data_IF_670955156656
#
_entry.id   IF_670955156656
#
_cell.length_a   1.000
_cell.length_b   1.000
_cell.length_c   1.000
_cell.angle_alpha   90.00
_cell.angle_beta   90.00
_cell.angle_gamma   90.00
#
_symmetry.space_group_name_H-M   'P 1'
#
loop_
_entity.id
_entity.type
_entity.pdbx_description
1 polymer ?
#
# COMPACT_ATOMS: atom_id res chain seq x y z
N UNK A 1 -3.78 21.92 -4.78
CA UNK A 1 -5.16 21.22 -4.74
C UNK A 1 -6.15 21.74 -3.75
N UNK A 2 -7.27 21.99 -4.58
CA UNK A 2 -8.31 22.22 -4.04
C UNK A 2 -9.19 20.97 -2.91
N UNK A 3 -9.65 20.91 -1.69
CA UNK A 3 -10.39 20.14 -1.57
C UNK A 3 -11.83 20.42 -0.94
N UNK A 4 -12.94 19.61 -1.19
CA UNK A 4 -14.36 20.19 -0.91
C UNK A 4 -14.23 20.21 1.03
N UNK A 5 -15.00 21.41 1.21
CA UNK A 5 -15.47 21.16 2.79
C UNK A 5 -15.57 19.98 3.47
N UNK A 6 -16.00 19.60 2.61
CA UNK A 6 -17.37 17.70 3.36
C UNK A 6 -16.38 16.33 2.94
N UNK A 7 -15.19 16.86 2.40
CA UNK A 7 -14.32 15.70 2.10
C UNK A 7 -13.54 15.41 3.25
N UNK A 8 -13.62 13.88 3.88
CA UNK A 8 -12.90 14.11 4.98
C UNK A 8 -11.82 12.63 4.32
N UNK A 9 -11.00 12.91 5.14
CA UNK A 9 -9.72 11.65 4.94
C UNK A 9 -10.14 10.75 5.69
N UNK A 10 -11.03 9.43 4.20
CA UNK A 10 -11.64 8.02 4.43
C UNK A 10 -9.97 7.15 4.19
N UNK A 11 -9.44 7.82 5.59
CA UNK A 11 -8.50 6.60 5.23
C UNK A 11 -8.42 5.48 6.72
N UNK A 12 -7.98 4.14 6.30
CA UNK A 12 -8.09 3.25 7.75
C UNK A 12 -7.34 3.59 8.87
N UNK A 13 -8.10 3.38 10.16
CA UNK A 13 -7.34 3.51 11.20
C UNK A 13 -6.45 2.54 11.63
N UNK A 14 -5.21 2.93 12.18
CA UNK A 14 -4.36 2.39 12.44
C UNK A 14 -4.57 0.83 13.69
N UNK A 15 -5.71 1.04 14.38
CA UNK A 15 -5.76 -0.02 15.25
C UNK A 15 -7.26 -0.80 14.81
N UNK A 16 -7.37 -0.86 13.56
CA UNK A 16 -8.28 -1.48 12.86
C UNK A 16 -7.20 -2.56 12.39
N UNK A 17 -8.06 -4.26 12.29
CA UNK A 17 -7.34 -5.61 12.20
C UNK A 17 -7.04 -5.28 10.68
N UNK A 18 -6.02 -4.58 10.16
CA UNK A 18 -5.03 -4.89 8.99
C UNK A 18 -3.97 -4.89 9.01
N UNK A 19 -3.42 -5.66 8.37
CA UNK A 19 -1.67 -5.96 8.33
C UNK A 19 -1.14 -4.93 8.26
N UNK A 20 0.43 -4.89 9.27
CA UNK A 20 1.07 -3.65 9.53
C UNK A 20 2.11 -3.48 8.24
N UNK A 21 1.84 -3.97 7.03
CA UNK A 21 2.37 -3.83 5.87
C UNK A 21 1.33 -2.36 5.05
N UNK A 22 0.09 -3.03 4.79
CA UNK A 22 -1.17 -2.08 4.70
C UNK A 22 -1.18 -0.80 5.36
N UNK A 23 -0.80 -0.65 6.64
CA UNK A 23 -0.81 0.79 6.95
C UNK A 23 0.21 1.71 6.80
N UNK A 24 1.45 0.68 6.71
CA UNK A 24 2.53 1.62 6.11
C UNK A 24 2.62 1.88 4.19
N UNK A 25 1.96 0.85 3.56
CA UNK A 25 1.39 0.76 2.21
C UNK A 25 0.47 2.32 2.02
N UNK A 26 -0.40 2.19 2.58
CA UNK A 26 -1.37 3.42 2.55
C UNK A 26 -0.52 5.14 2.38
N UNK A 27 0.32 5.14 3.59
CA UNK A 27 0.95 6.27 3.20
C UNK A 27 1.70 6.47 2.19
N UNK A 28 3.01 5.68 2.38
CA UNK A 28 3.85 5.34 0.86
C UNK A 28 3.12 5.92 -0.38
N UNK A 29 1.67 5.04 -0.52
CA UNK A 29 1.11 5.73 -1.97
C UNK A 29 0.54 6.79 -2.07
N UNK A 30 -0.17 7.31 -1.00
CA UNK A 30 -0.27 8.75 -0.48
C UNK A 30 0.27 9.99 -0.71
N UNK A 31 1.50 9.68 -0.32
CA UNK A 31 2.77 10.26 -0.36
C UNK A 31 3.10 10.30 -1.70
N UNK A 32 3.66 9.35 -2.36
CA UNK A 32 3.79 8.97 -3.95
C UNK A 32 2.86 9.79 -4.81
N UNK A 33 1.57 9.50 -4.53
CA UNK A 33 -0.07 10.75 -5.46
C UNK A 33 0.70 11.63 -5.53
N UNK A 34 1.21 12.52 -4.13
CA UNK A 34 1.43 14.21 -4.27
C UNK A 34 3.00 14.34 -5.05
N UNK A 35 3.82 13.09 -4.73
CA UNK A 35 4.72 13.63 -5.82
C UNK A 35 4.21 13.74 -7.14
N UNK A 36 3.23 12.55 -7.94
CA UNK A 36 3.06 12.39 -9.03
C UNK A 36 2.26 13.67 -9.27
N UNK A 37 1.22 14.42 -8.58
CA UNK A 37 0.49 15.66 -9.09
C UNK A 37 0.70 17.30 -8.92
N UNK A 38 2.33 17.01 -7.61
CA UNK A 38 2.53 18.55 -7.20
C UNK A 38 3.61 18.81 -7.88
N UNK A 39 3.57 19.57 -9.15
CA UNK A 39 4.98 19.77 -9.73
C UNK A 39 5.37 20.91 -8.94
N UNK A 40 5.08 22.29 -8.04
CA UNK A 40 5.46 22.65 -7.44
C UNK A 40 6.26 22.35 -6.19
N UNK A 41 7.36 22.03 -5.52
CA UNK A 41 7.56 21.64 -4.29
C UNK A 41 7.06 22.40 -2.78
N UNK A 42 6.38 23.42 -3.09
CA UNK A 42 6.06 24.45 -1.79
C UNK A 42 4.83 23.83 -1.29
N UNK A 43 4.22 23.48 -2.65
CA UNK A 43 2.76 23.54 -2.82
C UNK A 43 2.57 21.62 -2.34
N UNK A 44 3.50 20.81 -2.93
CA UNK A 44 3.79 20.19 -2.10
C UNK A 44 4.17 19.37 -0.97
N UNK A 45 4.67 20.47 -0.18
CA UNK A 45 5.19 20.31 0.95
C UNK A 45 3.81 20.65 2.30
N UNK A 46 3.55 21.81 1.83
CA UNK A 46 1.90 22.06 2.21
C UNK A 46 1.50 20.75 2.25
N UNK A 47 1.10 20.30 0.75
CA UNK A 47 0.14 19.34 1.43
C UNK A 47 0.76 17.63 2.41
N UNK A 48 1.69 17.82 2.32
CA UNK A 48 2.49 16.58 3.03
C UNK A 48 2.38 16.62 4.38
N UNK A 49 2.62 17.59 5.00
CA UNK A 49 2.18 18.28 6.14
C UNK A 49 0.50 18.21 6.58
N UNK A 50 -0.23 18.46 5.40
CA UNK A 50 -1.62 18.16 5.64
C UNK A 50 -2.02 16.36 6.03
N UNK A 51 -1.48 15.80 4.90
CA UNK A 51 -0.82 14.35 4.89
C UNK A 51 -0.93 13.48 6.36
N UNK A 52 0.63 14.43 6.97
CA UNK A 52 0.87 13.75 8.03
C UNK A 52 0.32 13.58 9.06
N UNK A 53 -0.70 15.15 9.27
CA UNK A 53 -1.59 15.42 10.25
C UNK A 53 -2.94 14.46 10.01
N UNK A 54 -3.08 14.09 9.21
CA UNK A 54 -4.87 13.15 8.65
C UNK A 54 -4.12 11.75 9.40
N UNK A 55 -2.90 11.14 9.05
CA UNK A 55 -3.15 9.93 9.78
C UNK A 55 -2.02 9.79 10.65
N UNK A 56 -1.51 11.37 11.83
CA UNK A 56 -1.85 11.01 13.28
C UNK A 56 -3.21 11.26 13.80
N UNK A 57 -4.08 11.88 13.10
CA UNK A 57 -5.24 11.66 13.87
C UNK A 57 -6.07 9.86 13.77
N UNK A 58 -5.69 9.72 12.95
CA UNK A 58 -6.16 8.32 12.66
C UNK A 58 -4.65 7.10 13.45
N UNK A 59 -4.44 7.60 14.55
CA UNK A 59 -3.35 6.84 15.44
C UNK A 59 -2.51 6.14 14.67
N UNK A 60 -1.73 6.52 13.93
CA UNK A 60 -0.43 5.97 13.42
C UNK A 60 0.23 6.48 13.73
N UNK A 61 1.61 5.69 13.73
CA UNK A 61 3.07 5.67 14.29
C UNK A 61 4.14 7.53 13.93
N UNK A 62 3.96 8.18 14.36
CA UNK A 62 4.71 9.13 13.89
C UNK A 62 6.03 9.23 13.44
N UNK A 63 7.09 8.34 13.63
CA UNK A 63 8.25 8.07 13.15
C UNK A 63 7.82 6.73 11.76
N UNK A 64 6.55 6.09 11.55
CA UNK A 64 6.21 4.97 10.54
C UNK A 64 5.88 6.05 9.43
N UNK A 65 5.06 7.29 9.72
CA UNK A 65 4.60 8.29 8.57
C UNK A 65 5.63 9.07 8.22
N UNK A 66 6.60 9.48 8.82
CA UNK A 66 7.94 10.36 8.06
C UNK A 66 8.42 9.28 7.40
N UNK A 67 8.81 7.61 8.03
CA UNK A 67 9.76 6.94 7.04
C UNK A 67 9.40 6.74 6.01
N UNK A 68 7.70 6.31 5.87
CA UNK A 68 6.98 6.32 4.28
C UNK A 68 7.34 7.66 3.78
N UNK A 69 7.07 8.91 4.03
CA UNK A 69 6.91 10.23 3.05
C UNK A 69 8.07 10.26 3.11
N UNK A 70 9.56 10.08 3.35
CA UNK A 70 10.91 9.90 2.74
C UNK A 70 11.13 9.06 1.96
N UNK A 71 10.62 7.94 2.25
CA UNK A 71 10.87 6.82 1.10
C UNK A 71 10.10 6.93 -0.43
N UNK A 72 8.82 7.89 -0.09
CA UNK A 72 8.74 8.33 -1.48
C UNK A 72 9.24 9.62 -2.31
N UNK A 73 9.74 10.26 -1.14
CA UNK A 73 10.67 11.52 -1.51
C UNK A 73 11.79 11.25 -2.35
N UNK A 74 12.68 9.95 -2.11
CA UNK A 74 13.42 8.99 -2.65
C UNK A 74 13.21 8.48 -4.13
N UNK A 75 12.43 8.81 -4.76
CA UNK A 75 11.55 8.56 -6.19
C UNK A 75 11.53 9.73 -6.81
N UNK A 76 12.27 9.74 -8.20
CA UNK A 76 12.29 11.05 -8.93
C UNK A 76 11.07 11.10 -9.50
N UNK A 77 10.75 12.24 -9.95
CA UNK A 77 8.99 12.64 -10.43
C UNK A 77 8.95 11.78 -11.77
N UNK A 78 10.58 12.10 -12.26
CA UNK A 78 10.20 11.45 -13.94
C UNK A 78 10.02 10.10 -14.28
N UNK A 79 10.87 9.28 -13.23
CA UNK A 79 10.68 7.69 -12.89
C UNK A 79 9.03 7.50 -12.41
N UNK A 80 8.14 8.33 -11.98
CA UNK A 80 6.62 8.11 -11.39
C UNK A 80 5.92 8.50 -12.42
N UNK A 81 6.04 9.58 -13.50
CA UNK A 81 5.30 9.57 -14.61
C UNK A 81 5.67 9.11 -15.67
N UNK A 82 6.52 7.80 -16.08
CA UNK A 82 7.27 7.20 -16.64
C UNK A 82 5.66 5.62 -16.82
N UNK A 83 5.05 5.40 -17.70
CA UNK A 83 4.27 4.42 -17.99
C UNK A 83 5.22 3.21 -18.11
N UNK A 84 4.76 2.06 -17.49
CA UNK A 84 4.98 0.81 -16.85
C UNK A 84 4.24 -0.24 -17.56
N UNK A 85 5.14 -0.71 -18.64
CA UNK A 85 4.70 -2.04 -19.26
C UNK A 85 4.07 -3.12 -18.19
N UNK A 86 2.90 -3.55 -18.07
CA UNK A 86 2.84 -4.70 -16.92
C UNK A 86 2.91 -5.94 -17.80
N UNK A 87 3.72 -6.99 -17.36
CA UNK A 87 3.98 -8.20 -18.23
C UNK A 87 3.17 -8.98 -17.84
N UNK A 88 2.90 -10.37 -18.90
CA UNK A 88 1.38 -11.01 -18.43
C UNK A 88 1.78 -11.45 -16.97
N UNK A 89 0.80 -11.60 -16.24
CA UNK A 89 0.47 -12.41 -14.95
C UNK A 89 -0.58 -13.34 -14.78
N UNK A 90 -0.24 -14.71 -14.85
CA UNK A 90 -0.46 -15.78 -15.25
C UNK A 90 -1.31 -16.19 -13.65
N UNK A 91 -0.96 -15.58 -12.83
CA UNK A 91 -1.56 -16.00 -11.11
C UNK A 91 -2.71 -16.05 -10.86
N UNK A 92 -3.38 -16.75 -10.52
CA UNK A 92 -4.68 -16.90 -9.75
C UNK A 92 -4.42 -16.32 -8.36
N UNK A 93 -5.08 -15.26 -8.20
CA UNK A 93 -4.80 -14.70 -6.82
C UNK A 93 -5.97 -15.71 -5.62
N UNK A 94 -5.44 -15.70 -4.61
CA UNK A 94 -6.26 -16.55 -3.57
C UNK A 94 -6.33 -15.23 -2.55
N UNK A 95 -7.46 -15.31 -2.29
CA UNK A 95 -8.00 -14.24 -1.72
C UNK A 95 -8.52 -14.45 0.32
N UNK A 96 -7.99 -14.36 0.84
CA UNK A 96 -8.19 -14.88 2.13
C UNK A 96 -8.98 -13.76 3.42
N UNK A 97 -9.39 -13.53 4.60
CA UNK A 97 -9.76 -12.73 5.04
C UNK A 97 -8.51 -12.37 6.29
N UNK A 98 -8.21 -11.58 6.45
CA UNK A 98 -6.89 -11.37 7.37
C UNK A 98 -7.40 -11.41 9.32
N UNK A 99 -6.77 -11.75 9.96
CA UNK A 99 -6.74 -11.81 11.06
C UNK A 99 -5.61 -12.25 11.97
N UNK A 100 -4.92 -11.49 13.04
CA UNK A 100 -4.06 -10.93 13.47
C UNK A 100 -3.71 -12.60 14.60
N UNK A 101 -4.63 -13.68 14.46
CA UNK A 101 -4.82 -14.93 15.26
C UNK A 101 -4.68 -15.98 14.36
N UNK A 102 -4.95 -15.67 12.96
CA UNK A 102 -4.75 -16.77 12.22
C UNK A 102 -3.14 -17.10 11.41
N UNK A 103 -3.04 -18.31 11.57
CA UNK A 103 -1.64 -18.74 10.99
C UNK A 103 -1.47 -18.38 9.66
N UNK A 104 -0.47 -17.55 9.21
CA UNK A 104 0.30 -17.47 8.27
C UNK A 104 -0.31 -18.47 7.39
N UNK A 105 -1.04 -18.19 6.06
CA UNK A 105 -1.75 -19.26 5.12
C UNK A 105 -0.46 -19.63 4.64
N UNK A 106 0.55 -18.59 4.13
CA UNK A 106 1.57 -18.68 3.40
C UNK A 106 2.33 -19.81 3.38
N UNK A 107 2.80 -19.98 4.92
CA UNK A 107 3.53 -21.27 5.28
C UNK A 107 2.82 -22.33 4.79
N UNK A 108 1.41 -22.82 5.25
CA UNK A 108 0.49 -23.75 4.82
C UNK A 108 0.93 -23.86 3.56
N UNK A 109 0.34 -23.26 2.54
CA UNK A 109 0.25 -23.06 1.23
C UNK A 109 2.08 -23.26 0.50
N UNK A 110 3.18 -22.91 1.10
CA UNK A 110 4.33 -23.08 0.80
C UNK A 110 4.64 -24.42 0.41
N UNK A 111 4.48 -25.02 1.91
CA UNK A 111 4.56 -26.55 1.84
C UNK A 111 3.57 -27.36 1.25
N UNK A 112 2.27 -26.98 1.14
CA UNK A 112 1.43 -27.82 0.23
C UNK A 112 1.68 -27.81 -1.44
N UNK A 113 2.40 -26.28 -1.62
CA UNK A 113 2.79 -25.84 -3.51
C UNK A 113 3.31 -27.26 -4.16
N UNK A 114 4.65 -28.08 -3.32
CA UNK A 114 5.02 -28.94 -4.23
C UNK A 114 3.77 -30.40 -4.37
N UNK A 115 2.60 -30.35 -4.06
CA UNK A 115 1.50 -31.55 -3.86
C UNK A 115 0.71 -31.07 -5.31
N UNK A 116 0.67 -29.78 -5.19
CA UNK A 116 -0.03 -28.91 -6.31
C UNK A 116 0.16 -28.79 -7.26
N UNK A 117 1.85 -28.91 -7.27
CA UNK A 117 2.44 -28.75 -8.85
C UNK A 117 2.84 -30.10 -9.46
N UNK A 118 2.68 -31.38 -8.33
CA UNK A 118 2.65 -32.45 -9.00
C UNK A 118 1.08 -33.03 -9.85
N UNK A 119 0.42 -32.25 -9.07
CA UNK A 119 -1.54 -32.82 -9.55
C UNK A 119 -1.65 -31.89 -10.95
N UNK A 120 -2.08 -32.73 -12.26
CA UNK A 120 -1.72 -32.20 -13.77
C UNK A 120 -3.67 -31.65 -13.50
N UNK A 121 -4.72 -31.96 -12.82
CA UNK A 121 -5.86 -31.26 -12.39
C UNK A 121 -6.26 -30.64 -11.55
N UNK A 122 -5.40 -30.51 -10.63
CA UNK A 122 -4.93 -29.31 -9.92
C UNK A 122 -4.30 -28.19 -10.14
N UNK A 123 -3.40 -28.31 -10.98
CA UNK A 123 -2.56 -27.75 -11.98
C UNK A 123 -2.93 -26.40 -12.88
N UNK A 124 -4.45 -27.07 -12.77
CA UNK A 124 -4.81 -26.94 -14.18
C UNK A 124 -5.98 -25.65 -13.42
N UNK A 125 -6.20 -25.65 -12.38
CA UNK A 125 -7.63 -25.11 -11.41
C UNK A 125 -7.09 -24.19 -10.81
N UNK A 126 -5.72 -23.83 -10.48
CA UNK A 126 -4.95 -22.81 -10.25
C UNK A 126 -4.53 -21.95 -11.60
#
# INVERSE_FOLDING_TARGET
MYRKLTDRYTYLYSSNFHPEHTTKSIVYSQALRYYCICSDPQDRDSKLRDLQNAFLRLQYLPCMIKEQINKARHIPRDNLLEDRSKGPNDRTPLVVTYGPQVIPLTHILNYLQPIFDRNTSLSKAL
#
